data_IF_132556020437
#
_entry.id   IF_132556020437
#
_cell.length_a   1.000
_cell.length_b   1.000
_cell.length_c   1.000
_cell.angle_alpha   90.00
_cell.angle_beta   90.00
_cell.angle_gamma   90.00
#
_symmetry.space_group_name_H-M   'P 1'
#
loop_
_entity.id
_entity.type
_entity.pdbx_description
1 polymer ?
#
# COMPACT_ATOMS: atom_id res chain seq x y z
N UNK A 1 6.39 5.03 7.88
CA UNK A 1 6.94 4.79 9.10
C UNK A 1 6.24 3.32 9.00
N UNK A 2 7.19 2.11 9.45
CA UNK A 2 6.53 0.68 9.61
C UNK A 2 5.85 0.61 11.05
N UNK A 3 6.34 1.22 12.02
CA UNK A 3 5.93 1.52 13.36
C UNK A 3 4.20 1.68 13.48
N UNK A 4 4.27 2.95 12.01
CA UNK A 4 2.12 3.14 12.07
C UNK A 4 1.71 2.12 11.36
N UNK A 5 2.40 1.57 10.40
CA UNK A 5 1.46 0.39 9.72
C UNK A 5 1.32 -0.92 10.43
N UNK A 6 2.16 -0.96 11.26
CA UNK A 6 1.92 -2.53 12.61
C UNK A 6 1.30 -2.15 13.19
N UNK A 7 0.86 -0.65 13.79
CA UNK A 7 -0.25 -0.38 14.71
C UNK A 7 -1.93 -0.65 13.88
N UNK A 8 -2.21 -0.25 12.69
CA UNK A 8 -3.17 -0.67 11.73
C UNK A 8 -3.46 -1.58 11.53
N UNK A 9 -2.45 -2.56 11.22
CA UNK A 9 -2.69 -4.26 11.17
C UNK A 9 -2.68 -4.96 12.38
N UNK A 10 -2.29 -4.23 13.82
CA UNK A 10 -2.74 -4.73 15.49
C UNK A 10 -3.88 -3.99 15.93
N UNK A 11 -4.52 -3.41 14.85
CA UNK A 11 -6.09 -2.49 15.17
C UNK A 11 -7.43 -3.15 14.84
N UNK A 12 -7.44 -2.40 13.57
CA UNK A 12 -8.92 -2.98 12.52
C UNK A 12 -8.09 -3.60 11.43
N UNK A 13 -6.98 -3.38 10.74
CA UNK A 13 -6.69 -4.04 9.58
C UNK A 13 -6.73 -5.42 9.55
N UNK A 14 -7.47 -5.94 8.51
CA UNK A 14 -6.64 -7.43 8.73
C UNK A 14 -5.91 -7.92 7.85
N UNK A 15 -5.53 -9.22 8.36
CA UNK A 15 -4.07 -9.69 7.90
C UNK A 15 -4.31 -11.11 6.88
N UNK A 16 -3.34 -11.39 6.25
CA UNK A 16 -3.07 -12.94 5.83
C UNK A 16 -4.65 -13.32 5.41
N UNK A 17 -5.45 -14.48 5.54
CA UNK A 17 -6.26 -15.11 5.39
C UNK A 17 -7.85 -14.35 5.60
N UNK A 18 -7.76 -13.25 6.75
CA UNK A 18 -8.53 -12.59 6.37
C UNK A 18 -8.83 -11.45 6.07
N UNK A 19 -8.13 -10.67 5.24
CA UNK A 19 -7.66 -9.74 4.22
C UNK A 19 -8.20 -10.42 3.49
N UNK A 20 -7.92 -11.66 2.50
CA UNK A 20 -8.39 -12.30 1.14
C UNK A 20 -9.37 -12.31 1.45
N UNK A 21 -10.08 -13.02 2.68
CA UNK A 21 -11.73 -13.57 3.10
C UNK A 21 -12.64 -11.93 2.36
N UNK A 22 -11.42 -10.93 3.08
CA UNK A 22 -12.43 -9.72 2.64
C UNK A 22 -12.69 -9.11 1.56
N UNK A 23 -11.54 -9.56 0.93
CA UNK A 23 -11.40 -8.63 -0.59
C UNK A 23 -12.49 -9.79 -1.53
N UNK A 24 -12.31 -10.80 -1.07
CA UNK A 24 -13.16 -11.99 -2.01
C UNK A 24 -14.56 -12.00 -1.44
N UNK A 25 -15.10 -12.20 -0.33
CA UNK A 25 -16.42 -12.50 0.00
C UNK A 25 -17.12 -11.03 0.49
N UNK A 26 -16.28 -9.71 0.44
CA UNK A 26 -17.18 -8.53 0.45
C UNK A 26 -16.56 -7.19 -0.82
N UNK A 27 -15.65 -7.75 -1.24
CA UNK A 27 -15.57 -7.16 -2.69
C UNK A 27 -14.08 -5.49 -1.90
N UNK A 28 -14.08 -5.75 -0.60
CA UNK A 28 -13.72 -4.51 0.20
C UNK A 28 -12.30 -4.73 -0.38
N UNK A 29 -11.45 -4.38 -0.54
CA UNK A 29 -10.09 -3.85 -0.77
C UNK A 29 -9.31 -2.91 -0.03
N UNK A 30 -8.68 -3.15 1.25
CA UNK A 30 -7.83 -2.46 1.90
C UNK A 30 -6.22 -2.72 1.97
N UNK A 31 -5.19 -1.61 1.43
CA UNK A 31 -3.78 -1.68 1.25
C UNK A 31 -2.87 -0.58 1.39
N UNK A 32 -2.19 -0.30 2.03
CA UNK A 32 -0.95 0.53 2.29
C UNK A 32 -0.11 1.13 1.06
N UNK A 33 -0.76 2.87 0.24
CA UNK A 33 -0.34 3.26 -0.28
C UNK A 33 1.01 3.40 -0.41
N UNK A 34 1.90 2.70 -1.23
CA UNK A 34 3.54 3.21 -0.82
C UNK A 34 4.17 3.44 -2.11
N UNK A 35 5.12 4.77 -2.37
CA UNK A 35 5.91 4.80 -3.81
C UNK A 35 7.27 4.20 -3.26
N UNK A 36 8.01 4.39 -4.11
CA UNK A 36 9.69 3.87 -4.26
C UNK A 36 10.39 5.14 -3.29
N UNK A 37 11.18 4.79 -2.56
CA UNK A 37 12.03 5.66 -2.23
C UNK A 37 12.94 6.45 -2.80
N UNK A 38 13.70 7.20 -2.78
CA UNK A 38 14.37 8.67 -4.02
C UNK A 38 15.57 8.13 -4.02
N UNK A 39 16.31 6.99 -3.25
CA UNK A 39 17.40 6.19 -3.34
C UNK A 39 17.05 4.96 -3.58
N UNK A 40 17.16 4.82 -4.93
CA UNK A 40 16.87 3.33 -5.31
C UNK A 40 18.03 1.99 -4.56
N UNK A 41 17.07 1.25 -4.56
CA UNK A 41 18.21 0.05 -3.73
C UNK A 41 18.42 0.26 -2.13
N UNK A 42 18.06 1.41 -1.80
CA UNK A 42 18.25 1.84 -0.45
C UNK A 42 17.70 1.34 0.66
N UNK A 43 18.28 1.50 1.96
CA UNK A 43 17.87 0.51 3.42
C UNK A 43 16.75 0.01 3.16
N UNK A 44 15.90 1.41 2.59
CA UNK A 44 14.17 2.23 3.09
C UNK A 44 13.83 0.74 2.34
N UNK A 45 14.25 0.95 0.74
CA UNK A 45 13.20 0.26 -0.13
C UNK A 45 14.04 -1.23 -0.16
N UNK A 46 14.52 -1.88 0.45
CA UNK A 46 15.00 -3.39 0.64
C UNK A 46 13.90 -3.72 1.71
N UNK A 47 14.22 -2.86 2.87
CA UNK A 47 13.37 -2.98 3.93
C UNK A 47 11.54 -3.04 4.00
N UNK A 48 11.03 -2.50 2.64
CA UNK A 48 9.77 -2.02 2.45
C UNK A 48 9.74 -3.62 1.26
N UNK A 49 10.54 -4.03 0.87
CA UNK A 49 10.39 -5.42 -0.16
C UNK A 49 9.80 -6.85 0.98
N UNK A 50 10.96 -6.69 1.84
CA UNK A 50 10.90 -7.49 3.03
C UNK A 50 9.66 -7.67 3.86
N UNK A 51 9.07 -6.00 3.77
CA UNK A 51 7.71 -6.51 4.80
C UNK A 51 6.49 -6.99 3.84
N UNK A 52 6.57 -6.00 2.38
CA UNK A 52 5.71 -6.67 1.36
C UNK A 52 5.52 -8.39 1.26
N UNK A 53 6.74 -8.72 1.45
CA UNK A 53 6.82 -10.71 1.10
C UNK A 53 6.58 -11.45 2.37
N UNK A 54 6.28 -10.43 3.51
CA UNK A 54 5.96 -10.65 4.80
C UNK A 54 4.06 -10.38 5.12
N UNK A 55 3.49 -9.36 4.64
CA UNK A 55 1.91 -9.36 4.66
C UNK A 55 1.32 -9.00 3.38
N UNK A 56 1.91 -8.74 1.78
CA UNK A 56 1.21 -8.74 1.16
C UNK A 56 0.23 -7.57 0.86
N UNK A 57 0.38 -6.44 1.39
CA UNK A 57 -0.65 -5.89 1.43
C UNK A 57 -0.29 -4.38 1.78
N UNK A 58 0.81 -3.93 0.75
CA UNK A 58 0.54 -2.88 -0.26
C UNK A 58 0.43 -2.79 -1.28
N UNK A 59 0.19 -1.39 -1.77
CA UNK A 59 -0.42 -1.31 -2.97
C UNK A 59 1.15 -0.18 -3.57
N UNK A 60 2.16 -0.74 -4.87
CA UNK A 60 3.37 -0.27 -4.90
C UNK A 60 2.71 1.07 -6.17
N UNK A 61 2.74 2.32 -5.54
CA UNK A 61 3.06 3.40 -7.10
C UNK A 61 4.18 3.50 -8.07
N UNK A 62 4.06 3.22 -8.91
CA UNK A 62 5.55 4.39 -9.77
C UNK A 62 5.26 5.56 -9.74
N UNK A 63 5.52 6.13 -7.98
CA UNK A 63 5.61 7.46 -7.97
C UNK A 63 7.16 7.76 -6.45
N UNK A 64 7.93 9.02 -6.87
CA UNK A 64 9.15 8.85 -5.63
C UNK A 64 8.55 9.96 -4.57
N UNK A 65 8.63 8.98 -3.36
CA UNK A 65 7.91 9.43 -2.31
C UNK A 65 9.42 10.66 -1.88
N UNK A 66 8.67 11.71 -2.27
CA UNK A 66 9.52 13.08 -2.23
C UNK A 66 8.53 14.05 -0.74
N UNK A 67 9.39 14.65 -0.30
CA UNK A 67 8.67 15.90 0.92
C UNK A 67 7.43 16.90 0.97
N UNK A 68 7.64 16.65 -0.75
CA UNK A 68 6.58 18.00 -1.23
C UNK A 68 5.55 16.99 -2.43
N UNK A 69 5.60 15.61 -2.24
CA UNK A 69 4.86 15.23 -3.32
C UNK A 69 3.63 14.55 -3.42
N UNK A 70 3.17 15.30 -2.08
CA UNK A 70 1.73 14.28 -1.90
C UNK A 70 0.66 14.48 -2.73
N UNK A 71 0.63 15.52 -3.26
CA UNK A 71 -0.72 15.99 -4.80
C UNK A 71 -0.58 14.72 -5.83
N UNK A 72 0.50 14.68 -6.46
CA UNK A 72 1.40 13.81 -7.34
C UNK A 72 1.11 12.26 -6.72
N UNK A 73 1.38 11.76 -5.33
CA UNK A 73 1.12 10.59 -4.72
C UNK A 73 -0.85 10.19 -5.20
N UNK A 74 -1.80 11.17 -4.80
CA UNK A 74 -2.92 11.36 -4.91
C UNK A 74 -3.26 11.01 -6.30
N UNK A 75 -2.28 11.61 -6.78
CA UNK A 75 -3.18 11.95 -8.69
C UNK A 75 -2.98 10.43 -9.03
N UNK A 76 -1.21 9.70 -8.75
CA UNK A 76 -1.31 8.27 -8.96
C UNK A 76 -1.94 7.46 -8.39
N UNK A 77 -2.38 7.60 -7.48
CA UNK A 77 -3.05 6.75 -6.28
C UNK A 77 -4.10 6.78 -7.65
N UNK A 78 -5.34 7.63 -7.95
CA UNK A 78 -6.56 7.20 -8.52
C UNK A 78 -6.31 6.95 -9.89
N UNK A 79 -5.14 7.31 -10.28
CA UNK A 79 -4.82 6.82 -12.31
C UNK A 79 -4.82 5.34 -11.60
N UNK A 80 -4.20 5.08 -10.76
CA UNK A 80 -3.45 3.34 -10.47
C UNK A 80 -4.72 2.83 -10.23
N UNK A 81 -5.76 3.28 -9.06
CA UNK A 81 -6.50 2.51 -8.04
C UNK A 81 -7.96 2.59 -9.37
N UNK A 82 -8.66 2.96 -10.35
CA UNK A 82 -9.40 3.05 -11.49
C UNK A 82 -8.82 1.70 -12.44
N UNK A 83 -7.57 2.06 -12.86
CA UNK A 83 -7.11 0.93 -13.48
C UNK A 83 -7.27 -0.90 -12.86
N UNK A 84 -7.23 -0.50 -11.92
CA UNK A 84 -6.50 -1.84 -11.20
C UNK A 84 -8.46 -2.42 -10.81
N UNK A 85 -9.08 -1.47 -10.19
CA UNK A 85 -10.52 -2.21 -9.33
C UNK A 85 -11.53 -1.02 -10.34
N UNK A 86 -12.36 -2.06 -10.78
CA UNK A 86 -14.11 -1.74 -10.86
C UNK A 86 -14.80 -1.60 -9.62
N UNK A 87 -14.89 -0.29 -8.38
CA UNK A 87 -15.12 -0.28 -7.66
C UNK A 87 -16.64 0.46 -7.30
N UNK A 88 -17.54 -0.09 -6.77
CA UNK A 88 -19.32 0.96 -6.42
C UNK A 88 -18.67 2.18 -5.93
N UNK A 89 -18.99 3.20 -6.60
CA UNK A 89 -18.82 4.67 -5.58
C UNK A 89 -20.09 5.35 -5.53
#
# INVERSE_FOLDING_TARGET
SRKRRDSVRSTWMPQGEKLKKLEEEKGIIVRFVIGHSMISHGIQEKAIEAEEKTHGDFLRLEHTEGYMELSAKTKTFFATAVSLWDAEF
#
